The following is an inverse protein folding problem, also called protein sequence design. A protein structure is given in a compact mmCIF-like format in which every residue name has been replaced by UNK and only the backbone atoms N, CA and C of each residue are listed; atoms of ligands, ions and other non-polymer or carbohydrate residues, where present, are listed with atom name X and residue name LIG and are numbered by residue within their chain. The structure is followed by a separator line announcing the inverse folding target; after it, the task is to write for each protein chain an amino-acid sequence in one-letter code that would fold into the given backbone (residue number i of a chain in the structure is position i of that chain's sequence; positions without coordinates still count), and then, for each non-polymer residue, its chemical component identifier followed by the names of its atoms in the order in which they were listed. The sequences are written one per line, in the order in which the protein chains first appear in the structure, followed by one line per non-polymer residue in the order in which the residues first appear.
data_IF_743775539292
#
_entry.id   IF_743775539292
#
_cell.length_a   1.000
_cell.length_b   1.000
_cell.length_c   1.000
_cell.angle_alpha   90.00
_cell.angle_beta   90.00
_cell.angle_gamma   90.00
#
_symmetry.space_group_name_H-M   'P 1'
#
loop_
_entity.id
_entity.type
_entity.pdbx_description
1 polymer ?
#
# COMPACT_ATOMS: atom_id res chain seq x y z
N UNK A 1 1.85 12.06 -20.00
CA UNK A 1 2.11 12.80 -18.86
C UNK A 1 3.11 13.60 -19.04
N UNK A 2 4.52 13.45 -19.38
CA UNK A 2 5.62 14.39 -19.61
C UNK A 2 5.52 15.29 -20.48
N UNK A 3 5.11 14.93 -21.74
CA UNK A 3 4.27 16.48 -22.55
C UNK A 3 3.83 17.56 -21.46
N UNK A 4 3.47 17.28 -21.18
CA UNK A 4 2.56 17.94 -20.52
C UNK A 4 2.86 18.81 -19.18
N UNK A 5 3.70 18.23 -18.44
CA UNK A 5 5.01 18.86 -17.17
C UNK A 5 6.15 18.52 -17.61
N UNK A 6 6.68 19.51 -18.42
CA UNK A 6 8.27 19.90 -18.89
C UNK A 6 9.05 18.64 -17.50
N UNK A 7 8.89 19.22 -16.42
CA UNK A 7 9.94 19.13 -15.41
C UNK A 7 9.99 17.29 -14.66
N UNK A 8 9.12 16.92 -15.57
CA UNK A 8 8.96 15.39 -15.46
C UNK A 8 9.85 14.45 -16.40
N UNK A 9 10.33 15.08 -17.58
CA UNK A 9 11.32 15.14 -18.30
C UNK A 9 12.90 15.19 -18.00
N UNK A 10 12.93 16.72 -16.90
CA UNK A 10 14.15 16.68 -16.27
C UNK A 10 14.05 15.58 -15.25
N UNK A 11 12.83 15.18 -14.20
CA UNK A 11 13.50 14.44 -13.42
C UNK A 11 13.10 12.53 -14.04
N UNK A 12 12.81 12.99 -14.64
CA UNK A 12 13.72 11.19 -15.46
C UNK A 12 14.69 11.21 -15.90
N UNK A 13 15.47 11.81 -16.29
CA UNK A 13 16.55 12.05 -16.15
C UNK A 13 17.86 12.17 -15.94
N UNK A 14 17.13 12.62 -14.63
CA UNK A 14 18.33 12.84 -13.47
C UNK A 14 18.41 12.43 -12.23
N UNK A 15 17.46 11.46 -11.87
CA UNK A 15 16.98 10.81 -10.60
C UNK A 15 17.31 9.17 -10.72
N UNK A 16 17.21 8.21 -9.50
CA UNK A 16 17.12 7.21 -9.49
C UNK A 16 15.69 6.85 -10.17
N UNK A 17 15.60 5.67 -10.50
CA UNK A 17 13.98 5.08 -11.14
C UNK A 17 13.03 5.43 -9.92
N UNK A 18 13.40 4.89 -8.88
CA UNK A 18 11.81 4.76 -7.88
C UNK A 18 11.77 6.20 -7.48
N UNK A 19 13.04 7.22 -7.18
CA UNK A 19 12.36 8.38 -7.10
C UNK A 19 11.67 8.74 -8.19
N UNK A 20 12.43 8.82 -9.56
CA UNK A 20 11.06 8.94 -10.69
C UNK A 20 9.58 8.68 -10.39
N UNK A 21 9.95 7.65 -10.06
CA UNK A 21 8.13 6.88 -9.61
C UNK A 21 7.30 7.80 -8.69
N UNK A 22 8.03 7.97 -7.57
CA UNK A 22 7.03 8.72 -6.64
C UNK A 22 7.05 10.15 -6.67
N UNK A 23 7.92 10.91 -8.06
CA UNK A 23 7.86 12.06 -8.36
C UNK A 23 6.29 12.19 -9.38
N UNK A 24 6.04 10.91 -10.05
CA UNK A 24 4.84 11.23 -10.86
C UNK A 24 3.98 11.30 -9.93
N UNK A 25 3.34 10.66 -8.68
CA UNK A 25 2.11 10.61 -8.30
C UNK A 25 1.37 11.66 -8.08
N UNK A 26 2.07 12.56 -7.70
CA UNK A 26 1.09 14.24 -7.69
C UNK A 26 0.41 14.23 -9.00
N UNK A 27 1.55 13.98 -10.16
CA UNK A 27 1.51 14.95 -11.70
C UNK A 27 0.71 13.58 -11.80
N UNK A 28 0.43 12.51 -11.94
CA UNK A 28 -0.22 11.76 -12.40
C UNK A 28 -2.04 12.33 -12.04
N UNK A 29 -2.10 12.11 -10.67
CA UNK A 29 -3.24 12.74 -10.60
C UNK A 29 -3.59 14.22 -10.68
N UNK A 30 -2.71 15.12 -11.35
CA UNK A 30 -2.99 16.42 -11.56
C UNK A 30 -3.32 15.91 -13.16
N UNK A 31 -2.93 15.17 -13.92
CA UNK A 31 -3.05 15.15 -15.31
C UNK A 31 -4.48 14.55 -15.41
N UNK A 32 -4.99 13.90 -14.00
CA UNK A 32 -6.25 13.43 -13.87
C UNK A 32 -7.56 14.42 -14.13
N UNK A 33 -7.24 14.95 -13.21
CA UNK A 33 -8.09 16.07 -13.26
C UNK A 33 -8.14 17.10 -14.07
N UNK A 34 -6.89 17.36 -14.71
CA UNK A 34 -7.08 18.52 -15.61
C UNK A 34 -7.16 18.25 -17.14
N UNK A 35 -6.83 17.27 -17.21
CA UNK A 35 -6.92 16.89 -18.32
C UNK A 35 -8.38 16.11 -19.02
N UNK A 36 -7.96 14.87 -18.08
CA UNK A 36 -9.74 14.10 -18.29
C UNK A 36 -10.88 14.91 -17.16
N UNK A 37 -10.96 15.68 -16.58
CA UNK A 37 -12.16 16.42 -16.22
C UNK A 37 -12.25 15.44 -14.81
N UNK A 38 -11.99 14.42 -13.91
CA UNK A 38 -12.78 13.40 -13.11
C UNK A 38 -11.99 13.72 -11.82
N UNK A 39 -12.51 13.43 -10.62
CA UNK A 39 -11.67 13.22 -10.23
C UNK A 39 -10.86 11.99 -9.95
N UNK A 40 -9.43 12.07 -9.01
CA UNK A 40 -9.01 10.96 -8.98
C UNK A 40 -9.29 10.08 -7.15
N UNK A 41 -8.79 8.81 -7.45
CA UNK A 41 -8.10 7.98 -6.51
C UNK A 41 -6.78 7.56 -6.92
N UNK A 42 -5.75 7.92 -6.29
CA UNK A 42 -4.52 7.08 -6.50
C UNK A 42 -4.42 5.70 -5.45
N UNK A 43 -4.19 4.77 -6.43
CA UNK A 43 -3.87 3.77 -5.40
C UNK A 43 -2.30 2.81 -5.73
N UNK A 44 -1.05 2.61 -4.66
CA UNK A 44 -0.03 2.00 -5.17
C UNK A 44 -0.39 0.22 -5.80
N UNK A 45 0.33 -0.31 -6.46
CA UNK A 45 0.40 -1.42 -7.57
C UNK A 45 0.29 -2.17 -6.28
N UNK A 46 0.56 -2.69 -5.63
CA UNK A 46 0.88 -3.55 -4.15
C UNK A 46 -0.45 -3.64 -3.13
N UNK A 47 -1.59 -2.96 -3.39
CA UNK A 47 -2.85 -3.16 -2.83
C UNK A 47 -3.47 -3.87 -3.43
N UNK A 48 -5.04 -4.60 -2.77
CA UNK A 48 -6.01 -4.93 -3.09
C UNK A 48 -6.98 -4.73 -2.33
N UNK A 49 -8.27 -4.48 -3.24
CA UNK A 49 -9.74 -4.55 -2.66
C UNK A 49 -10.39 -5.46 -2.62
N UNK A 50 -10.81 -5.92 -1.51
CA UNK A 50 -11.88 -6.54 -0.89
C UNK A 50 -13.06 -6.65 -0.90
N UNK A 51 -13.31 -5.08 -0.96
CA UNK A 51 -15.10 -4.16 -0.93
C UNK A 51 -14.83 -3.04 -1.44
N UNK A 52 -15.71 -3.24 -2.69
CA UNK A 52 -16.00 -1.49 -3.44
C UNK A 52 -17.30 -0.98 -3.51
N UNK A 53 -17.65 -1.24 -2.53
CA UNK A 53 -18.49 -0.67 -2.23
C UNK A 53 -18.97 0.82 -2.29
N UNK A 54 -20.70 1.49 -2.36
CA UNK A 54 -20.21 2.89 -2.16
C UNK A 54 -19.88 3.62 -1.17
N UNK A 55 -19.64 3.13 -0.27
CA UNK A 55 -19.30 3.56 1.16
C UNK A 55 -17.86 4.48 1.26
N UNK A 56 -17.17 4.11 0.10
CA UNK A 56 -15.41 4.54 0.60
C UNK A 56 -15.12 5.89 0.26
N UNK A 57 -15.73 6.54 -0.59
CA UNK A 57 -16.08 8.16 -0.73
C UNK A 57 -16.92 9.07 0.59
N UNK A 58 -18.19 7.92 0.77
CA UNK A 58 -19.49 8.44 1.48
C UNK A 58 -18.14 9.23 3.41
N UNK A 59 -17.15 8.97 3.67
CA UNK A 59 -16.90 9.41 4.92
C UNK A 59 -16.22 10.54 4.47
N UNK A 60 -15.97 11.33 3.51
CA UNK A 60 -15.20 12.26 2.64
C UNK A 60 -16.22 13.28 2.75
N UNK A 61 -17.47 13.00 2.58
CA UNK A 61 -18.27 14.60 2.53
C UNK A 61 -18.01 15.33 1.56
N UNK A 62 -18.19 16.84 2.28
CA UNK A 62 -17.83 17.85 1.16
C UNK A 62 -16.02 17.96 1.39
N UNK A 63 -15.19 17.54 1.97
CA UNK A 63 -13.89 17.72 1.88
C UNK A 63 -13.38 17.20 -0.01
N UNK A 64 -12.16 18.05 -0.43
CA UNK A 64 -12.08 18.32 -1.23
C UNK A 64 -10.73 16.87 -1.56
N UNK A 65 -9.95 16.48 -0.63
CA UNK A 65 -8.79 15.28 -0.38
C UNK A 65 -9.26 14.63 0.76
N UNK A 66 -8.63 13.51 0.46
CA UNK A 66 -8.53 12.48 1.41
C UNK A 66 -7.08 11.60 1.42
N UNK A 67 -7.02 11.19 2.79
CA UNK A 67 -5.91 10.66 3.01
C UNK A 67 -5.66 9.55 4.31
N UNK A 68 -4.68 8.39 4.16
CA UNK A 68 -5.05 7.32 5.17
C UNK A 68 -4.04 7.44 6.18
N UNK A 69 -4.18 7.54 7.80
CA UNK A 69 -3.47 7.01 8.33
C UNK A 69 -2.10 5.97 8.11
N UNK A 70 -1.30 6.37 8.62
CA UNK A 70 -0.50 5.10 8.62
C UNK A 70 -0.98 4.21 10.11
N UNK A 71 -1.56 4.37 10.99
CA UNK A 71 -1.98 3.98 12.30
C UNK A 71 -1.23 3.02 13.17
N UNK A 72 -0.51 4.00 13.17
CA UNK A 72 1.05 2.65 13.97
C UNK A 72 0.52 3.18 15.43
N UNK A 73 0.71 2.48 16.29
CA UNK A 73 0.38 2.15 17.59
C UNK A 73 1.91 2.93 18.32
N UNK A 74 1.65 3.35 19.23
CA UNK A 74 2.23 4.04 20.43
C UNK A 74 3.74 3.72 20.53
N UNK A 75 4.13 2.28 20.67
CA UNK A 75 5.38 1.85 20.71
C UNK A 75 5.77 1.33 19.84
N UNK A 76 5.66 1.47 18.72
CA UNK A 76 5.99 1.23 17.28
C UNK A 76 5.94 2.09 16.00
N UNK A 77 5.97 3.00 16.54
CA UNK A 77 5.80 4.29 15.65
C UNK A 77 6.54 4.48 14.65
N UNK A 78 6.46 4.84 13.68
CA UNK A 78 7.66 4.85 12.66
C UNK A 78 7.16 6.73 11.91
N UNK A 79 6.46 7.24 12.41
CA UNK A 79 5.61 8.89 11.41
C UNK A 79 6.79 9.53 11.26
N UNK A 80 7.81 9.52 12.19
CA UNK A 80 9.20 10.29 11.88
C UNK A 80 10.18 9.70 11.00
N UNK A 81 10.16 8.65 10.73
CA UNK A 81 10.73 8.06 8.92
C UNK A 81 9.78 7.94 8.39
N UNK A 82 8.60 7.75 7.98
CA UNK A 82 7.71 7.37 7.09
C UNK A 82 6.72 8.48 6.13
N UNK A 83 6.32 9.48 7.77
CA UNK A 83 5.59 9.96 8.21
C UNK A 83 3.99 9.42 8.34
N UNK A 84 3.51 10.56 9.06
CA UNK A 84 1.91 10.04 9.26
C UNK A 84 0.66 9.25 8.70
N UNK A 85 1.03 9.26 7.76
CA UNK A 85 0.00 8.84 6.41
C UNK A 85 0.46 7.92 5.44
N UNK A 86 -0.36 7.06 5.18
CA UNK A 86 0.21 6.57 3.51
C UNK A 86 -0.36 7.24 2.36
N UNK A 87 0.48 6.82 1.43
CA UNK A 87 0.19 7.13 -0.03
C UNK A 87 -0.51 6.26 -0.57
N UNK A 88 0.10 4.86 -0.79
CA UNK A 88 -1.22 4.02 -1.03
C UNK A 88 -2.31 4.01 -1.45
N UNK A 89 -2.88 4.68 -0.63
CA UNK A 89 -4.44 5.07 -1.03
C UNK A 89 -4.42 6.88 -0.66
N UNK A 90 -5.28 7.81 -2.21
CA UNK A 90 -5.72 9.07 -1.76
C UNK A 90 -6.73 9.45 -2.50
N UNK A 91 -7.52 9.90 -2.06
CA UNK A 91 -8.56 10.82 -3.09
C UNK A 91 -8.42 12.42 -3.72
N UNK A 92 -8.64 12.80 -4.36
CA UNK A 92 -8.72 13.76 -4.84
C UNK A 92 -10.01 14.71 -5.46
N UNK A 93 -11.07 15.49 -5.02
CA UNK A 93 -11.85 15.81 -5.96
C UNK A 93 -11.32 16.49 -7.22
N UNK A 94 -12.25 17.10 -8.43
CA UNK A 94 -11.73 17.73 -9.40
C UNK A 94 -12.13 18.99 -8.73
N UNK A 95 -11.66 19.96 -7.82
CA UNK A 95 -12.06 21.38 -7.66
C UNK A 95 -10.52 21.86 -7.45
N UNK A 96 -10.69 23.28 -7.40
CA UNK A 96 -9.59 24.21 -6.96
C UNK A 96 -8.58 24.24 -5.62
N UNK A 97 -9.41 23.34 -4.54
CA UNK A 97 -8.38 23.17 -3.72
C UNK A 97 -7.75 21.79 -3.84
N UNK A 98 -8.29 20.47 -4.31
CA UNK A 98 -7.63 19.68 -4.79
C UNK A 98 -6.22 19.98 -5.49
N UNK A 99 -6.72 20.97 -6.48
CA UNK A 99 -5.39 21.43 -7.45
C UNK A 99 -4.38 22.08 -6.68
N UNK A 100 -5.01 23.00 -5.96
CA UNK A 100 -3.88 23.83 -4.87
C UNK A 100 -3.20 22.66 -4.15
N UNK A 101 -3.49 21.21 -3.64
CA UNK A 101 -2.60 20.68 -2.91
C UNK A 101 -1.78 19.71 -3.58
N UNK A 102 -2.09 19.45 -4.91
CA UNK A 102 -1.54 18.75 -5.72
C UNK A 102 -0.69 19.44 -6.26
N UNK A 103 -0.42 20.90 -6.56
CA UNK A 103 0.60 21.83 -7.35
C UNK A 103 1.66 21.68 -6.08
N UNK A 104 1.20 22.33 -4.67
CA UNK A 104 2.18 21.51 -3.97
C UNK A 104 2.86 20.43 -3.69
N UNK A 105 2.18 19.34 -3.86
CA UNK A 105 2.89 18.49 -3.41
C UNK A 105 3.47 17.80 -5.15
N UNK A 106 3.03 18.37 -5.77
CA UNK A 106 4.30 18.33 -7.31
C UNK A 106 5.22 18.76 -7.40
N UNK A 107 5.45 20.09 -6.84
CA UNK A 107 6.65 21.10 -5.85
C UNK A 107 7.32 20.70 -4.89
N UNK A 108 6.84 19.82 -3.87
CA UNK A 108 7.83 19.07 -3.19
C UNK A 108 8.09 17.94 -3.52
N UNK A 109 7.76 17.04 -4.26
CA UNK A 109 8.43 16.01 -4.99
C UNK A 109 9.43 15.86 -6.07
N UNK A 110 9.18 16.93 -6.74
CA UNK A 110 10.23 17.92 -7.67
C UNK A 110 11.65 18.17 -7.09
N UNK A 111 11.23 18.66 -5.89
CA UNK A 111 12.44 19.31 -4.73
C UNK A 111 13.28 17.99 -4.32
N UNK A 112 12.79 17.02 -3.50
CA UNK A 112 12.97 15.81 -3.41
C UNK A 112 12.34 14.64 -3.15
N UNK A 113 12.31 13.37 -3.57
CA UNK A 113 11.91 12.40 -3.55
C UNK A 113 13.21 11.04 -2.58
N UNK A 114 14.07 11.58 -2.10
CA UNK A 114 14.98 10.88 -1.31
C UNK A 114 14.32 10.13 0.10
N UNK A 115 14.94 9.15 0.43
CA UNK A 115 14.80 8.40 1.92
C UNK A 115 15.53 9.17 2.88
N UNK A 116 15.52 9.81 3.76
CA UNK A 116 16.11 10.58 5.11
C UNK A 116 15.07 10.93 5.75
N UNK A 117 15.79 11.84 6.85
CA UNK A 117 15.02 12.28 7.84
C UNK A 117 13.75 13.28 7.76
N UNK A 118 14.04 13.94 6.63
CA UNK A 118 13.13 15.15 6.50
C UNK A 118 12.00 14.22 5.04
N UNK A 119 12.52 13.39 4.37
CA UNK A 119 11.89 13.04 2.98
C UNK A 119 11.61 11.60 2.98
N UNK A 120 10.42 10.96 2.37
CA UNK A 120 10.32 9.73 2.24
C UNK A 120 9.40 9.47 1.44
N UNK A 121 10.10 9.22 -0.36
CA UNK A 121 9.51 9.44 -1.53
C UNK A 121 8.23 10.45 -1.11
N UNK A 122 7.26 10.34 -1.94
CA UNK A 122 6.40 11.40 -1.65
C UNK A 122 5.56 11.47 -0.70
N UNK A 123 5.33 10.19 0.16
CA UNK A 123 4.51 9.94 0.76
C UNK A 123 4.58 11.14 2.32
N UNK A 124 5.74 11.01 2.65
CA UNK A 124 6.23 12.26 3.91
C UNK A 124 5.56 13.54 3.89
N UNK A 125 5.48 14.35 2.45
CA UNK A 125 4.80 15.29 2.42
C UNK A 125 3.38 15.13 3.38
N UNK A 126 2.83 14.46 3.06
CA UNK A 126 1.05 14.26 3.39
C UNK A 126 0.96 14.90 4.95
N UNK A 127 1.86 14.26 5.89
CA UNK A 127 1.98 14.78 7.37
C UNK A 127 1.77 16.26 7.83
N UNK A 128 2.01 17.05 6.29
CA UNK A 128 1.70 18.73 7.05
C UNK A 128 0.52 19.04 6.00
N UNK A 129 -0.71 18.37 5.31
CA UNK A 129 -1.51 19.19 4.51
C UNK A 129 -2.91 18.83 5.61
N UNK A 130 -3.12 18.06 6.75
CA UNK A 130 -3.91 18.68 7.52
C UNK A 130 -3.47 20.17 8.09
N UNK A 131 -2.50 20.25 8.73
CA UNK A 131 -2.11 21.77 9.00
C UNK A 131 -2.14 23.16 8.00
N UNK A 132 -1.74 22.83 6.77
CA UNK A 132 -1.77 23.83 5.88
C UNK A 132 -3.07 23.70 4.83
N UNK A 133 -4.05 22.72 4.65
CA UNK A 133 -5.37 22.72 4.13
C UNK A 133 -6.43 21.94 4.33
N UNK A 134 -7.39 22.88 4.49
CA UNK A 134 -8.77 22.90 5.48
C UNK A 134 -9.52 22.04 4.55
N UNK A 135 -9.58 21.42 3.52
CA UNK A 135 -10.02 20.55 2.08
C UNK A 135 -9.53 19.40 2.74
N UNK A 136 -8.49 19.19 3.42
CA UNK A 136 -8.11 17.81 3.53
C UNK A 136 -9.11 17.13 4.66
N UNK A 137 -9.78 15.51 4.26
CA UNK A 137 -10.28 15.02 5.37
C UNK A 137 -8.76 13.80 5.53
N UNK A 138 -9.05 13.53 6.68
CA UNK A 138 -7.98 11.79 7.67
C UNK A 138 -8.93 11.04 7.83
N UNK A 139 -9.12 10.00 7.00
CA UNK A 139 -9.63 8.85 6.95
C UNK A 139 -9.54 8.20 8.30
N UNK A 140 -11.12 7.45 8.87
CA UNK A 140 -11.33 7.26 10.34
C UNK A 140 -11.39 5.33 9.96
N UNK A 141 -11.91 5.22 8.76
CA UNK A 141 -12.16 3.66 8.62
C UNK A 141 -10.63 2.62 8.45
N UNK A 142 -11.05 1.86 9.59
CA UNK A 142 -9.61 1.19 8.95
C UNK A 142 -9.56 0.02 8.65
N UNK A 143 -11.08 -0.18 7.91
CA UNK A 143 -10.69 -1.06 6.60
C UNK A 143 -10.21 -0.75 5.36
N UNK A 144 -9.62 0.91 5.39
CA UNK A 144 -8.95 1.19 3.59
C UNK A 144 -7.93 0.90 4.20
N UNK A 145 -6.78 0.72 3.44
CA UNK A 145 -5.24 0.91 3.79
C UNK A 145 -4.40 0.43 4.82
N UNK A 146 -4.86 -0.89 5.54
CA UNK A 146 -4.52 -1.74 6.45
C UNK A 146 -3.17 -2.12 5.70
N UNK A 147 -2.25 -2.31 6.64
CA UNK A 147 -1.10 -3.39 6.18
C UNK A 147 -0.75 -3.58 7.18
N UNK A 148 0.49 -4.65 7.09
CA UNK A 148 1.44 -5.54 8.05
C UNK A 148 2.23 -4.66 9.02
N UNK A 149 2.25 -3.30 8.79
CA UNK A 149 2.73 -2.31 10.08
C UNK A 149 1.79 -2.15 11.29
N UNK A 150 0.05 -2.80 11.34
CA UNK A 150 -0.75 -2.62 11.76
C UNK A 150 -1.30 -3.72 12.17
N UNK A 151 -0.26 -4.69 12.23
CA UNK A 151 -0.63 -6.32 12.88
C UNK A 151 -0.58 -6.45 14.03
N UNK A 152 0.14 -5.94 15.05
CA UNK A 152 0.43 -5.33 16.27
C UNK A 152 -0.79 -4.82 16.86
N UNK A 153 -1.55 -3.67 16.19
CA UNK A 153 -2.61 -3.41 16.98
C UNK A 153 -3.98 -2.82 16.09
N UNK A 154 -4.07 -4.25 15.17
CA UNK A 154 -5.60 -4.55 14.47
C UNK A 154 -5.64 -6.09 14.61
N UNK A 155 -6.81 -6.30 15.06
CA UNK A 155 -7.37 -7.59 14.89
C UNK A 155 -8.06 -8.06 13.27
N UNK A 156 -7.46 -8.66 12.66
CA UNK A 156 -7.96 -9.54 11.56
C UNK A 156 -8.98 -10.42 11.55
N UNK A 157 -10.18 -10.78 11.11
CA UNK A 157 -10.79 -11.97 11.56
C UNK A 157 -11.64 -12.12 9.45
N UNK A 158 -11.77 -13.14 9.68
CA UNK A 158 -12.98 -13.66 8.53
C UNK A 158 -13.94 -14.09 8.66
N UNK A 159 -15.37 -13.83 8.27
CA UNK A 159 -16.61 -14.79 8.25
C UNK A 159 -17.86 -14.35 6.91
N UNK A 160 -18.27 -14.94 6.89
CA UNK A 160 -19.25 -14.99 5.60
C UNK A 160 -18.01 -15.17 4.64
N UNK A 161 -16.86 -15.89 4.10
CA UNK A 161 -16.12 -15.38 3.19
C UNK A 161 -15.85 -14.04 2.69
N UNK A 162 -15.54 -12.68 3.80
CA UNK A 162 -15.27 -11.21 4.31
C UNK A 162 -14.09 -11.45 5.39
N UNK A 163 -13.72 -10.49 4.86
CA UNK A 163 -12.54 -10.16 6.13
C UNK A 163 -12.96 -8.99 6.41
N UNK A 164 -12.44 -8.99 7.86
CA UNK A 164 -12.77 -7.34 9.00
C UNK A 164 -11.21 -7.16 9.40
N UNK A 165 -11.51 -6.00 9.87
CA UNK A 165 -10.21 -5.31 10.60
C UNK A 165 -11.04 -4.31 11.65
N UNK A 166 -10.62 -5.16 12.92
CA UNK A 166 -11.37 -3.95 14.32
C UNK A 166 -12.94 -4.27 13.75
N UNK A 167 -13.81 -5.00 13.69
CA UNK A 167 -15.20 -5.52 13.33
C UNK A 167 -15.55 -4.79 12.10
N UNK A 168 -14.95 -3.89 11.66
CA UNK A 168 -15.00 -3.20 9.85
C UNK A 168 -14.75 -4.08 8.93
N UNK A 169 -15.70 -4.11 8.18
CA UNK A 169 -15.59 -4.79 6.95
C UNK A 169 -13.99 -3.95 6.05
N UNK A 170 -13.21 -5.12 5.91
CA UNK A 170 -11.76 -4.77 4.94
C UNK A 170 -11.96 -4.23 3.97
N UNK A 171 -12.12 -3.35 3.15
CA UNK A 171 -12.03 -2.50 2.00
C UNK A 171 -10.96 -2.61 1.40
N UNK A 172 -9.34 -2.39 1.56
CA UNK A 172 -8.37 -2.18 1.09
C UNK A 172 -7.01 -3.28 1.84
N UNK A 173 -6.48 -3.84 1.54
CA UNK A 173 -5.33 -3.95 1.93
C UNK A 173 -4.06 -3.86 1.43
N UNK A 174 -2.67 -3.37 1.87
CA UNK A 174 -1.90 -2.70 1.59
C UNK A 174 -0.76 -4.19 1.33
N UNK A 175 -0.13 -4.72 0.37
CA UNK A 175 0.61 -5.45 0.83
C UNK A 175 2.23 -5.47 0.69
N UNK A 176 2.74 -4.46 1.67
CA UNK A 176 4.12 -4.01 1.50
C UNK A 176 4.69 -4.65 2.09
N UNK A 177 5.72 -4.74 1.67
CA UNK A 177 7.21 -5.84 1.75
C UNK A 177 6.76 -6.72 1.28
N UNK A 178 6.10 -7.29 0.19
CA UNK A 178 5.71 -8.23 -0.37
C UNK A 178 6.56 -9.05 -1.56
N UNK A 179 7.84 -9.37 -1.64
CA UNK A 179 8.23 -9.23 -2.68
C UNK A 179 8.59 -11.22 -3.36
N UNK A 180 8.72 -10.98 -4.65
CA UNK A 180 8.69 -12.37 -5.04
C UNK A 180 10.08 -12.60 -5.02
N UNK A 181 11.08 -13.84 -4.73
CA UNK A 181 12.40 -13.80 -4.63
C UNK A 181 12.79 -14.76 -5.64
N UNK A 182 11.83 -15.87 -5.98
CA UNK A 182 12.26 -16.67 -7.53
C UNK A 182 10.75 -16.84 -7.92
N UNK A 183 10.76 -16.70 -9.24
CA UNK A 183 9.20 -17.61 -10.33
C UNK A 183 8.28 -18.34 -9.04
N UNK A 184 7.22 -17.77 -8.88
CA UNK A 184 5.89 -18.04 -8.11
C UNK A 184 6.11 -18.14 -6.55
N UNK A 185 7.73 -18.07 -6.15
CA UNK A 185 8.20 -17.85 -4.40
C UNK A 185 7.71 -16.70 -3.79
N UNK A 186 6.87 -16.16 -2.87
CA UNK A 186 6.25 -15.27 -2.67
C UNK A 186 6.60 -14.85 -1.22
N UNK A 187 7.16 -14.29 -0.78
CA UNK A 187 7.82 -14.20 0.98
C UNK A 187 7.37 -12.26 1.44
N UNK A 188 6.93 -12.30 2.01
CA UNK A 188 6.83 -10.77 3.06
C UNK A 188 8.17 -10.82 3.87
N UNK A 189 8.35 -9.81 3.17
CA UNK A 189 9.56 -9.34 4.02
C UNK A 189 9.38 -8.51 4.95
N UNK A 190 8.64 -8.47 6.05
CA UNK A 190 7.95 -8.32 7.71
C UNK A 190 8.75 -8.97 9.20
N UNK A 191 8.91 -7.70 9.54
CA UNK A 191 9.30 -8.47 10.71
C UNK A 191 7.85 -8.51 11.88
N UNK A 192 6.67 -8.71 11.93
CA UNK A 192 5.81 -8.88 12.62
C UNK A 192 4.95 -10.20 12.84
N UNK A 193 4.42 -10.64 13.96
CA UNK A 193 4.04 -12.46 14.30
C UNK A 193 2.58 -12.06 13.17
N UNK A 194 2.82 -13.10 12.42
CA UNK A 194 1.25 -13.56 11.45
C UNK A 194 0.43 -14.28 12.32
N UNK A 195 -0.65 -14.31 12.58
CA UNK A 195 -2.10 -14.99 12.78
C UNK A 195 -2.91 -15.74 11.30
N UNK A 196 -2.99 -16.72 11.83
CA UNK A 196 -3.81 -17.79 11.04
C UNK A 196 -4.83 -16.84 9.78
N UNK A 197 -5.22 -15.69 10.00
CA UNK A 197 -6.39 -14.90 9.20
C UNK A 197 -5.31 -13.90 8.38
N UNK A 198 -4.25 -13.52 9.05
CA UNK A 198 -3.39 -12.51 8.06
C UNK A 198 -2.70 -13.46 6.92
N UNK A 199 -2.08 -14.73 7.29
CA UNK A 199 -1.85 -15.91 6.91
C UNK A 199 -2.28 -16.26 5.44
N UNK A 200 -3.98 -16.27 5.91
CA UNK A 200 -4.97 -16.60 4.68
C UNK A 200 -5.17 -15.53 3.59
N UNK A 201 -4.86 -14.76 4.72
CA UNK A 201 -5.34 -13.57 3.68
C UNK A 201 -3.99 -13.02 2.65
N UNK A 202 -2.55 -13.29 2.98
CA UNK A 202 -1.48 -13.49 2.55
C UNK A 202 -1.70 -14.23 1.09
N UNK A 203 -2.26 -15.40 1.37
CA UNK A 203 -1.72 -16.65 0.57
C UNK A 203 -3.14 -16.30 -0.63
N UNK A 204 -4.38 -15.58 -0.11
CA UNK A 204 -5.15 -15.15 -1.13
C UNK A 204 -4.92 -14.47 -2.50
N UNK A 205 -4.07 -13.22 -1.45
CA UNK A 205 -3.56 -11.89 -2.80
C UNK A 205 -2.74 -13.04 -3.74
N UNK A 206 -1.18 -14.03 -2.96
CA UNK A 206 -0.32 -14.54 -3.43
C UNK A 206 -1.38 -15.72 -4.73
N UNK A 207 -2.21 -16.11 -4.49
CA UNK A 207 -2.87 -17.08 -5.51
C UNK A 207 -3.42 -15.85 -6.62
N UNK A 208 -3.84 -14.65 -6.37
CA UNK A 208 -4.35 -13.62 -7.14
C UNK A 208 -3.09 -13.45 -7.96
N UNK A 209 -2.05 -12.92 -7.54
CA UNK A 209 -1.11 -12.69 -8.72
C UNK A 209 -0.46 -13.03 -9.13
N UNK A 210 -0.04 -15.23 -8.75
CA UNK A 210 -0.05 -16.17 -9.51
C UNK A 210 -0.94 -16.31 -10.71
N UNK A 211 -2.12 -15.64 -10.37
CA UNK A 211 -3.60 -16.33 -11.50
C UNK A 211 -2.89 -14.82 -11.92
N UNK A 212 -3.07 -13.68 -12.25
CA UNK A 212 -2.98 -12.34 -12.79
C UNK A 212 -1.80 -12.58 -14.12
N UNK A 213 -0.11 -12.82 -13.17
CA UNK A 213 0.86 -13.16 -14.08
C UNK A 213 0.52 -14.06 -15.19
N UNK A 214 0.10 -14.92 -15.15
CA UNK A 214 -0.44 -16.27 -15.99
C UNK A 214 -1.63 -15.44 -17.28
N UNK A 215 -2.17 -14.38 -16.73
CA UNK A 215 -2.98 -13.93 -18.16
C UNK A 215 -2.12 -13.21 -18.65
N UNK A 216 -1.62 -11.88 -17.57
CA UNK A 216 -0.76 -11.20 -18.39
C UNK A 216 0.38 -11.76 -19.52
N UNK A 217 1.16 -12.82 -18.98
CA UNK A 217 2.64 -13.53 -19.92
C UNK A 217 1.08 -14.15 -20.90
N UNK A 218 0.05 -14.60 -21.27
CA UNK A 218 -0.33 -15.53 -22.19
C UNK A 218 -0.94 -14.31 -23.13
N UNK A 219 -1.06 -12.22 -22.46
CA UNK A 219 -0.96 -11.67 -24.03
C UNK A 219 0.25 -10.52 -23.92
N UNK A 220 1.33 -10.88 -23.41
CA UNK A 220 2.46 -9.93 -23.34
C UNK A 220 3.31 -10.94 -22.97
N UNK A 221 4.00 -11.99 -23.51
CA UNK A 221 4.87 -13.26 -23.14
C UNK A 221 5.71 -12.54 -22.51
N UNK A 222 6.44 -11.38 -23.18
CA UNK A 222 7.85 -10.77 -22.48
C UNK A 222 7.56 -10.36 -21.30
N UNK A 223 6.43 -10.55 -20.97
CA UNK A 223 6.10 -9.61 -19.03
C UNK A 223 7.24 -10.36 -18.19
N UNK A 224 7.10 -12.01 -18.52
CA UNK A 224 8.09 -12.82 -17.76
C UNK A 224 9.36 -12.26 -17.30
N UNK A 225 10.25 -11.64 -18.40
CA UNK A 225 11.47 -10.98 -18.48
C UNK A 225 11.78 -10.02 -17.31
N UNK A 226 10.60 -9.22 -17.23
CA UNK A 226 10.51 -8.27 -16.41
C UNK A 226 10.00 -8.34 -15.20
N UNK A 227 9.27 -9.74 -14.51
CA UNK A 227 9.68 -9.96 -12.84
C UNK A 227 10.70 -9.64 -12.07
N UNK A 228 10.84 -8.79 -10.87
CA UNK A 228 11.74 -8.59 -10.31
C UNK A 228 12.28 -9.81 -9.49
N UNK A 229 13.38 -10.36 -9.59
CA UNK A 229 13.96 -11.09 -8.70
C UNK A 229 14.57 -10.49 -7.69
N UNK A 230 13.98 -11.14 -6.30
CA UNK A 230 14.76 -10.64 -5.31
C UNK A 230 15.83 -11.51 -4.69
N UNK A 231 17.08 -10.96 -4.20
CA UNK A 231 17.96 -12.24 -3.45
C UNK A 231 17.51 -12.32 -2.42
N UNK A 232 17.55 -13.37 -2.02
CA UNK A 232 17.02 -14.03 -0.56
C UNK A 232 18.27 -13.66 0.69
N UNK A 233 18.69 -12.24 1.43
CA UNK A 233 18.59 -11.96 2.63
C UNK A 233 18.92 -13.23 3.47
N UNK A 234 19.87 -13.62 4.29
CA UNK A 234 20.35 -14.49 5.20
C UNK A 234 19.67 -14.34 6.56
N UNK A 235 18.56 -13.39 6.61
CA UNK A 235 17.93 -13.05 7.94
C UNK A 235 16.72 -14.10 8.46
N UNK A 236 16.47 -15.62 7.83
CA UNK A 236 15.29 -16.25 8.10
C UNK A 236 15.69 -17.22 9.15
N UNK A 237 16.02 -16.93 9.83
CA UNK A 237 16.20 -17.99 11.37
C UNK A 237 14.95 -17.93 12.31
N UNK A 238 14.53 -16.68 12.12
CA UNK A 238 13.39 -16.38 13.59
C UNK A 238 12.18 -17.12 13.26
N UNK A 239 11.98 -16.91 11.70
CA UNK A 239 10.52 -17.33 11.32
C UNK A 239 10.21 -18.63 10.67
N UNK A 240 11.46 -19.20 10.57
CA UNK A 240 11.56 -20.52 10.12
C UNK A 240 11.09 -21.17 11.57
N UNK A 241 11.24 -20.55 12.72
CA UNK A 241 10.77 -21.90 13.94
C UNK A 241 9.10 -21.48 14.03
N UNK A 242 8.79 -20.08 13.61
CA UNK A 242 7.63 -19.46 13.92
C UNK A 242 6.64 -20.73 12.82
N UNK A 243 7.05 -20.77 11.87
CA UNK A 243 6.37 -21.91 10.78
C UNK A 243 6.44 -23.47 10.98
N UNK A 244 7.56 -23.63 11.53
CA UNK A 244 7.74 -25.15 12.20
C UNK A 244 7.15 -25.31 13.55
N UNK A 245 6.55 -23.94 14.23
CA UNK A 245 5.81 -24.46 15.24
C UNK A 245 4.32 -24.80 14.76
N UNK A 246 4.17 -23.93 14.03
CA UNK A 246 2.44 -24.10 13.79
C UNK A 246 2.36 -25.45 12.56
N UNK A 247 3.72 -25.61 11.64
CA UNK A 247 3.11 -26.89 10.91
C UNK A 247 3.13 -27.78 11.66
N UNK A 248 4.34 -27.71 12.86
CA UNK A 248 4.49 -29.29 14.00
C UNK A 248 2.98 -29.07 14.54
N UNK A 249 2.30 -28.26 15.13
CA UNK A 249 0.62 -27.79 15.52
C UNK A 249 -0.16 -28.78 14.85
N UNK A 250 -0.19 -28.67 13.51
CA UNK A 250 -1.16 -29.26 12.49
C UNK A 250 -0.73 -30.33 11.38
N UNK A 251 0.70 -31.03 11.67
CA UNK A 251 1.19 -31.75 11.16
C UNK A 251 1.44 -32.89 12.30
N UNK A 252 0.95 -32.83 13.26
CA UNK A 252 0.69 -33.40 14.79
C UNK A 252 -0.32 -34.63 14.26
N UNK A 253 -0.41 -35.83 13.95
CA UNK A 253 -1.74 -36.52 14.06
C UNK A 253 -2.57 -35.85 14.98
N UNK A 254 -3.58 -35.83 15.26
CA UNK A 254 -4.61 -35.84 16.49
C UNK A 254 -4.24 -37.48 17.39
N UNK A 255 -2.89 -37.71 18.07
CA UNK A 255 -3.09 -38.62 18.96
C UNK A 255 -4.07 -38.14 19.87
N UNK A 256 -5.25 -38.30 19.70
CA UNK A 256 -5.98 -38.65 21.06
C UNK A 256 -7.12 -40.11 20.29
N UNK A 257 -6.25 -41.07 20.58
CA UNK A 257 -6.79 -42.35 20.49
C UNK A 257 -6.89 -42.36 22.17
N UNK A 258 -7.79 -43.04 23.02
CA UNK A 258 -8.46 -43.96 23.96
C UNK A 258 -9.79 -43.82 24.38
N UNK A 259 -10.73 -44.43 24.29
CA UNK A 259 -12.16 -44.62 25.60
C UNK A 259 -12.70 -43.69 25.81
#
# INVERSE_FOLDING_TARGET
MEKKYPDLSKAKSNRPPVEYFWTQTPFLCRYILEVYQLDAIYVDADLKYFYTGKHVTAEIGSKSVAICPHWYPAYHDKSNNSGRFNVGWNYFKNDRASRKVLMNWSKDCLNSTAVNSQTCGDQKYLSKWPSVFDSVHIMTNQGLDCAPWNFYAFQISQADNKYYVNGEQLILFHFHGLNQYKKGFFWPNISYPITYHQLVLYLGYIMDLRRNTKLITNIYPQFENHLPQFRLLHEFTPFMISLLVIMKRFLSPAKYAIT
#
